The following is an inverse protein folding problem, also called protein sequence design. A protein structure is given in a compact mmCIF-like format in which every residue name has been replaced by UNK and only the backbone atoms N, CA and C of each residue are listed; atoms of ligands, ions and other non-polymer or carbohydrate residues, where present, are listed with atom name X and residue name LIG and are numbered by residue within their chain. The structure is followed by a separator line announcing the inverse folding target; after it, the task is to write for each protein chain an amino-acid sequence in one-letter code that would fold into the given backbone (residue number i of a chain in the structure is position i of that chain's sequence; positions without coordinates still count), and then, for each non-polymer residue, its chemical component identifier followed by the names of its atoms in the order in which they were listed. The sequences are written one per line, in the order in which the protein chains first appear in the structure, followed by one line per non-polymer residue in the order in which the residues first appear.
data_IF_033180154331
#
_entry.id   IF_033180154331
#
_cell.length_a   1.000
_cell.length_b   1.000
_cell.length_c   1.000
_cell.angle_alpha   90.00
_cell.angle_beta   90.00
_cell.angle_gamma   90.00
#
_symmetry.space_group_name_H-M   'P 1'
#
loop_
_entity.id
_entity.type
_entity.pdbx_description
1 polymer ?
#
# COMPACT_ATOMS: atom_id res chain seq x y z
N UNK A 1 -19.85 20.45 -1.23
CA UNK A 1 -19.00 20.19 -0.10
C UNK A 1 -17.78 18.91 -0.93
N UNK A 2 -17.04 19.89 -1.20
CA UNK A 2 -16.37 19.28 -1.85
C UNK A 2 -15.37 17.62 -1.39
N UNK A 3 -16.02 16.46 -2.04
CA UNK A 3 -14.69 15.80 -1.53
C UNK A 3 -13.19 15.70 -1.53
N UNK A 4 -12.43 15.86 -0.50
CA UNK A 4 -11.46 16.35 -0.19
C UNK A 4 -10.31 15.26 -1.59
N UNK A 5 -10.12 15.67 -2.55
CA UNK A 5 -9.32 15.00 -3.76
C UNK A 5 -8.91 13.89 -3.34
N UNK A 6 -9.49 12.59 -3.04
CA UNK A 6 -9.20 10.81 -2.73
C UNK A 6 -8.26 10.83 -4.13
N UNK A 7 -6.62 10.52 -3.42
CA UNK A 7 -5.87 10.45 -4.59
C UNK A 7 -6.01 9.14 -5.17
N UNK A 8 -6.29 8.99 -6.20
CA UNK A 8 -6.63 7.88 -6.99
C UNK A 8 -5.30 7.19 -7.99
N UNK A 9 -4.34 5.98 -7.52
CA UNK A 9 -4.01 5.64 -7.89
C UNK A 9 -3.59 5.55 -9.66
N UNK A 10 -2.51 6.58 -10.22
CA UNK A 10 -2.36 6.32 -11.82
C UNK A 10 -2.07 4.47 -12.26
N UNK A 11 -3.14 4.11 -13.42
CA UNK A 11 -3.40 2.64 -13.83
C UNK A 11 -3.72 1.37 -13.08
N UNK A 12 -4.43 1.84 -11.72
CA UNK A 12 -4.72 0.80 -10.87
C UNK A 12 -5.18 -0.85 -11.24
N UNK A 13 -6.41 -0.73 -12.30
CA UNK A 13 -6.49 -2.04 -12.95
C UNK A 13 -5.64 -2.65 -14.08
N UNK A 14 -4.47 -1.70 -14.78
CA UNK A 14 -3.63 -2.36 -15.26
C UNK A 14 -2.44 -2.95 -14.21
N UNK A 15 -2.17 -1.99 -13.00
CA UNK A 15 -1.41 -2.67 -12.53
C UNK A 15 -1.52 -4.21 -11.35
N UNK A 16 -2.98 -4.10 -10.78
CA UNK A 16 -3.70 -4.86 -10.63
C UNK A 16 -3.45 -6.32 -11.39
N UNK A 17 -3.86 -6.01 -12.42
CA UNK A 17 -4.10 -7.57 -13.74
C UNK A 17 -2.62 -7.93 -14.02
N UNK A 18 -1.38 -7.35 -14.05
CA UNK A 18 -0.28 -7.56 -14.58
C UNK A 18 0.81 -8.11 -13.78
N UNK A 19 0.32 -7.67 -12.20
CA UNK A 19 1.18 -8.07 -11.10
C UNK A 19 0.24 -8.84 -10.42
N UNK A 20 -0.95 -9.64 -10.99
CA UNK A 20 -1.80 -10.69 -10.20
C UNK A 20 -1.38 -10.98 -8.58
N UNK A 21 -1.45 -10.11 -7.60
CA UNK A 21 -1.24 -10.20 -6.31
C UNK A 21 -1.93 -11.47 -5.79
N UNK A 22 -1.27 -12.49 -5.11
CA UNK A 22 -2.07 -12.84 -4.45
C UNK A 22 -2.17 -13.57 -2.82
N UNK A 23 -3.12 -13.81 -2.30
CA UNK A 23 -3.25 -14.29 -1.31
C UNK A 23 -2.28 -14.35 0.16
N UNK A 24 -1.68 -13.84 0.94
CA UNK A 24 -0.68 -14.35 1.77
C UNK A 24 0.78 -13.56 1.00
N UNK A 25 1.00 -13.72 -0.01
CA UNK A 25 2.05 -12.97 -0.83
C UNK A 25 2.99 -11.50 -0.19
N UNK A 26 4.44 -11.47 -0.02
CA UNK A 26 4.86 -10.34 0.11
C UNK A 26 5.34 -9.90 -1.19
N UNK A 27 4.57 -8.05 -1.13
CA UNK A 27 4.78 -7.21 -1.86
C UNK A 27 5.72 -6.33 -2.04
N UNK A 28 6.48 -5.34 -3.10
CA UNK A 28 7.46 -4.94 -2.53
C UNK A 28 6.91 -3.58 -3.19
N UNK A 29 6.49 -2.34 -3.02
CA UNK A 29 6.45 -1.41 -3.81
C UNK A 29 7.54 -0.50 -3.67
N UNK A 30 8.42 -0.09 -4.30
CA UNK A 30 9.46 0.43 -4.73
C UNK A 30 9.01 1.96 -4.29
N UNK A 31 8.16 2.90 -4.43
CA UNK A 31 8.04 4.11 -5.13
C UNK A 31 6.71 4.48 -4.33
N UNK A 32 6.51 3.73 -2.96
CA UNK A 32 5.04 4.07 -2.04
C UNK A 32 4.86 5.51 -2.44
N UNK A 33 5.23 6.28 -2.15
CA UNK A 33 4.30 7.71 -1.74
C UNK A 33 3.60 7.67 -0.85
N UNK A 34 2.34 7.99 -1.20
CA UNK A 34 1.42 8.00 0.06
C UNK A 34 0.47 6.80 0.20
N UNK A 35 1.00 5.79 -0.27
CA UNK A 35 0.49 3.99 -0.67
C UNK A 35 -0.42 3.47 -1.36
N UNK A 36 -0.80 4.78 -2.53
CA UNK A 36 -2.14 4.56 -3.03
C UNK A 36 -1.91 3.09 -3.25
N UNK A 37 -0.97 2.53 -4.39
CA UNK A 37 -0.97 1.32 -5.04
C UNK A 37 -0.90 0.25 -4.07
N UNK A 38 0.58 0.37 -2.92
CA UNK A 38 0.16 -0.29 -2.05
C UNK A 38 -1.18 -0.78 -1.42
N UNK A 39 -2.01 0.11 -1.41
CA UNK A 39 -3.07 -0.23 -0.30
C UNK A 39 -4.14 -0.84 -1.38
N UNK A 40 -3.94 -1.08 -2.47
CA UNK A 40 -5.21 -1.83 -3.58
C UNK A 40 -4.01 -3.19 -3.78
N UNK A 41 -2.81 -3.53 -3.11
CA UNK A 41 -2.38 -4.63 -3.37
C UNK A 41 -2.24 -5.42 -1.81
N UNK A 42 -2.72 -4.41 -0.89
CA UNK A 42 -2.97 -5.42 0.28
C UNK A 42 -4.22 -5.75 0.78
N UNK A 43 -5.11 -4.86 -0.23
CA UNK A 43 -6.14 -5.78 -0.16
C UNK A 43 -6.80 -6.86 -1.14
N UNK A 44 -5.72 -7.10 -1.89
CA UNK A 44 -6.06 -8.25 -2.54
C UNK A 44 -4.52 -9.49 -1.50
N UNK A 45 -4.01 -9.42 -1.51
CA UNK A 45 -2.90 -10.55 -0.43
C UNK A 45 -3.34 -10.78 1.06
N UNK A 46 -4.53 -9.63 1.27
CA UNK A 46 -5.26 -9.85 2.56
C UNK A 46 -4.38 -9.47 3.76
N UNK A 47 -5.16 -9.91 5.02
CA UNK A 47 -4.33 -10.33 6.29
C UNK A 47 -3.08 -10.90 6.47
N UNK A 48 -2.97 -11.93 5.78
CA UNK A 48 -2.03 -13.17 6.22
C UNK A 48 -0.61 -12.39 4.70
N UNK A 49 -0.76 -11.56 4.35
CA UNK A 49 0.28 -10.78 3.14
C UNK A 49 0.91 -10.11 3.94
N UNK A 50 2.79 -9.52 3.19
CA UNK A 50 3.22 -8.27 3.74
C UNK A 50 3.79 -7.48 2.21
N UNK A 51 4.07 -6.23 3.05
CA UNK A 51 3.93 -4.73 2.18
C UNK A 51 5.22 -4.02 2.52
N UNK A 52 6.05 -4.10 1.64
CA UNK A 52 7.16 -3.55 2.00
C UNK A 52 7.41 -2.67 1.16
N UNK A 53 7.17 -0.92 1.86
CA UNK A 53 7.13 -0.08 1.46
C UNK A 53 8.63 1.17 1.18
N UNK A 54 8.99 1.29 -0.04
CA UNK A 54 10.53 2.13 -0.06
C UNK A 54 9.96 3.54 -0.46
N UNK A 55 10.14 4.23 -0.36
CA UNK A 55 10.49 5.75 -0.65
C UNK A 55 11.62 6.43 -0.16
N UNK A 56 12.40 7.57 -0.33
CA UNK A 56 13.17 8.54 -0.30
C UNK A 56 12.73 9.50 0.81
N UNK A 57 11.49 9.97 1.07
CA UNK A 57 10.83 10.82 1.56
C UNK A 57 10.19 9.82 2.71
N UNK A 58 11.07 10.49 4.07
CA UNK A 58 10.70 9.72 5.41
C UNK A 58 8.82 10.11 5.74
N UNK A 59 8.54 11.46 5.25
CA UNK A 59 7.15 11.55 5.56
C UNK A 59 6.37 10.70 4.75
N UNK A 60 6.22 10.81 3.40
CA UNK A 60 5.64 10.19 2.67
C UNK A 60 5.73 8.60 3.08
N UNK A 61 6.51 7.93 3.44
CA UNK A 61 6.35 6.58 4.36
C UNK A 61 5.93 6.53 5.45
N UNK A 62 5.81 7.22 6.34
CA UNK A 62 4.83 7.96 7.65
C UNK A 62 3.53 7.49 7.52
N UNK A 63 2.64 8.50 5.53
CA UNK A 63 1.42 8.34 5.95
C UNK A 63 1.26 6.92 4.63
N UNK A 64 1.93 6.34 4.11
CA UNK A 64 1.68 5.09 3.29
C UNK A 64 1.32 4.21 4.48
N UNK A 65 2.27 3.77 5.24
CA UNK A 65 2.69 2.81 6.43
C UNK A 65 0.87 2.88 7.51
N UNK A 66 0.39 3.96 7.68
CA UNK A 66 -1.29 3.98 8.41
C UNK A 66 -2.06 4.01 6.99
N UNK A 67 -1.81 4.40 5.85
CA UNK A 67 -2.96 4.02 4.88
C UNK A 67 -2.60 2.45 4.53
N UNK A 68 -1.94 2.15 4.54
CA UNK A 68 -1.85 0.50 3.94
C UNK A 68 -2.52 -0.38 5.13
N UNK A 69 -2.19 0.31 6.35
CA UNK A 69 -2.38 -0.54 7.77
C UNK A 69 -4.06 -0.85 7.60
N UNK A 70 -4.46 0.46 7.40
CA UNK A 70 -5.74 0.53 7.55
C UNK A 70 -6.50 -0.02 6.54
N UNK A 71 -5.95 -0.09 4.94
CA UNK A 71 -6.68 -1.03 3.61
C UNK A 71 -7.59 -1.56 3.66
N UNK A 72 -7.04 -2.92 4.92
CA UNK A 72 -8.40 -3.45 4.88
C UNK A 72 -9.39 -3.68 6.14
N UNK A 73 -9.47 -2.97 6.69
CA UNK A 73 -10.62 -2.37 8.29
C UNK A 73 -9.90 -1.11 9.09
N UNK A 74 -9.72 -0.11 8.86
CA UNK A 74 -9.27 1.08 9.67
C UNK A 74 -9.62 0.09 11.63
N UNK A 75 -8.33 0.58 12.09
CA UNK A 75 -8.98 -0.10 13.36
C UNK A 75 -8.57 -1.75 13.43
N UNK A 76 -8.51 -2.60 12.54
CA UNK A 76 -8.57 -4.14 12.79
C UNK A 76 -6.75 -4.85 12.96
N UNK A 77 -6.63 -4.93 14.47
CA UNK A 77 -5.08 -5.79 14.76
C UNK A 77 -5.16 -6.81 13.49
N UNK A 78 -6.17 -7.71 12.45
CA UNK A 78 -5.85 -8.28 11.79
C UNK A 78 -5.30 -7.95 10.28
N UNK A 79 -4.44 -6.43 10.40
CA UNK A 79 -4.00 -5.78 9.09
C UNK A 79 -2.87 -6.62 8.71
N UNK A 80 -2.75 -6.29 7.10
CA UNK A 80 -1.46 -6.69 6.59
C UNK A 80 -0.32 -6.04 7.17
N UNK A 81 0.68 -6.89 7.27
CA UNK A 81 2.40 -6.56 7.74
C UNK A 81 2.89 -5.98 6.87
N UNK A 82 3.11 -4.54 7.54
CA UNK A 82 3.63 -3.16 6.87
C UNK A 82 5.25 -3.16 7.21
N UNK A 83 6.47 -3.32 6.65
CA UNK A 83 7.80 -2.82 6.55
C UNK A 83 8.08 -1.44 5.88
N UNK A 84 8.75 -0.60 6.17
CA UNK A 84 9.31 0.57 5.67
C UNK A 84 10.75 0.35 5.52
N UNK A 85 10.63 0.86 4.52
CA UNK A 85 12.34 1.06 4.09
C UNK A 85 12.57 2.83 3.45
N UNK A 86 13.18 3.49 4.05
CA UNK A 86 14.27 4.86 3.51
C UNK A 86 15.13 4.24 2.58
N UNK A 87 14.84 4.80 0.98
CA UNK A 87 15.69 4.36 0.03
C UNK A 87 16.16 4.29 -1.01
N UNK A 88 16.85 4.72 -1.64
CA UNK A 88 16.90 4.93 -3.55
C UNK A 88 16.92 3.55 -4.07
N UNK A 89 15.85 3.36 -5.00
CA UNK A 89 15.82 2.26 -5.99
C UNK A 89 15.94 2.56 -7.55
#
# INVERSE_FOLDING_TARGET
MGDELTHIPVLPSEVLDLLAPQTGQVFVDCTAGLGGHACLIAQQIGPMGTIVLNDMDQANLGRAKVSVANALCPGDPASVKVHAVQGNF
#
